data_IF_732825281600
#
_entry.id   IF_732825281600
#
_cell.length_a   1.000
_cell.length_b   1.000
_cell.length_c   1.000
_cell.angle_alpha   90.00
_cell.angle_beta   90.00
_cell.angle_gamma   90.00
#
_symmetry.space_group_name_H-M   'P 1'
#
loop_
_entity.id
_entity.type
_entity.pdbx_description
1 polymer ?
#
# COMPACT_ATOMS: atom_id res chain seq x y z
N UNK A 1 21.41 5.13 -19.11
CA UNK A 1 20.09 6.72 -19.38
C UNK A 1 20.08 7.07 -18.29
N UNK A 2 19.68 8.58 -17.91
CA UNK A 2 19.57 9.18 -16.93
C UNK A 2 17.73 8.92 -16.34
N UNK A 3 17.07 8.84 -17.43
CA UNK A 3 15.60 9.07 -16.87
C UNK A 3 15.41 7.67 -16.70
N UNK A 4 16.14 6.81 -16.70
CA UNK A 4 15.90 5.41 -15.61
C UNK A 4 15.87 5.56 -14.27
N UNK A 5 17.14 5.84 -14.46
CA UNK A 5 17.66 6.30 -12.64
C UNK A 5 16.50 7.00 -12.31
N UNK A 6 16.11 8.61 -12.67
CA UNK A 6 14.74 9.11 -12.16
C UNK A 6 13.31 8.16 -11.58
N UNK A 7 13.65 7.46 -13.07
CA UNK A 7 12.49 6.89 -13.26
C UNK A 7 12.25 5.18 -11.39
N UNK A 8 13.23 5.24 -11.54
CA UNK A 8 13.43 3.93 -10.34
C UNK A 8 13.10 4.98 -9.42
N UNK A 9 13.75 6.22 -8.63
CA UNK A 9 13.68 6.66 -7.76
C UNK A 9 12.24 7.13 -7.33
N UNK A 10 11.71 7.75 -8.43
CA UNK A 10 9.89 8.24 -8.61
C UNK A 10 8.92 7.14 -7.91
N UNK A 11 9.27 5.99 -8.82
CA UNK A 11 8.60 4.65 -8.39
C UNK A 11 8.86 4.04 -6.89
N UNK A 12 9.98 3.92 -6.60
CA UNK A 12 10.25 3.94 -5.71
C UNK A 12 9.57 4.74 -4.55
N UNK A 13 10.16 5.81 -4.43
CA UNK A 13 9.98 7.15 -3.35
C UNK A 13 8.25 6.79 -3.63
N UNK A 14 7.17 6.70 -4.00
CA UNK A 14 5.50 7.27 -4.15
C UNK A 14 5.49 5.78 -3.65
N UNK A 15 5.87 4.57 -3.98
CA UNK A 15 5.41 3.26 -3.23
C UNK A 15 5.43 2.83 -2.03
N UNK A 16 6.75 4.51 -1.52
CA UNK A 16 7.42 4.09 0.02
C UNK A 16 6.59 4.73 0.43
N UNK A 17 6.26 6.08 0.05
CA UNK A 17 4.77 7.32 0.66
C UNK A 17 3.36 6.25 0.83
N UNK A 18 3.11 5.44 0.01
CA UNK A 18 1.69 4.83 0.26
C UNK A 18 1.99 3.37 0.91
N UNK A 19 3.41 2.78 0.93
CA UNK A 19 2.95 1.75 1.98
C UNK A 19 3.26 2.38 3.27
N UNK A 20 4.39 3.36 3.83
CA UNK A 20 4.48 3.77 5.08
C UNK A 20 3.16 4.55 5.36
N UNK A 21 2.99 5.75 4.46
CA UNK A 21 1.32 6.34 4.85
C UNK A 21 0.18 5.39 4.73
N UNK A 22 0.14 4.36 4.70
CA UNK A 22 -1.18 2.90 4.75
C UNK A 22 -2.22 3.55 6.09
N UNK A 23 -2.00 4.04 6.30
CA UNK A 23 -2.80 4.24 8.00
C UNK A 23 -3.51 5.72 7.58
N UNK A 24 -2.65 6.69 7.41
CA UNK A 24 -3.68 8.15 7.24
C UNK A 24 -4.54 8.15 5.86
N UNK A 25 -3.55 7.36 4.81
CA UNK A 25 -4.09 6.93 4.06
C UNK A 25 -5.69 6.65 3.95
N UNK A 26 -5.53 5.00 4.38
CA UNK A 26 -7.43 4.59 4.68
C UNK A 26 -7.94 5.55 5.76
N UNK A 27 -7.39 5.97 6.52
CA UNK A 27 -8.75 7.13 7.67
C UNK A 27 -9.13 8.05 6.52
N UNK A 28 -8.08 8.87 5.91
CA UNK A 28 -8.87 10.10 4.84
C UNK A 28 -9.65 9.58 4.05
N UNK A 29 -9.31 8.37 3.32
CA UNK A 29 -10.44 8.02 2.08
C UNK A 29 -11.58 7.05 2.74
N UNK A 30 -11.46 6.56 4.01
CA UNK A 30 -12.52 5.55 4.34
C UNK A 30 -12.68 4.91 3.50
N UNK A 31 -11.07 3.93 3.50
CA UNK A 31 -11.18 2.53 3.13
C UNK A 31 -11.72 1.20 3.74
N UNK A 32 -11.57 1.07 4.60
CA UNK A 32 -12.40 0.64 6.15
C UNK A 32 -13.81 0.50 5.80
N UNK A 33 -14.78 1.44 5.35
CA UNK A 33 -16.12 1.50 5.28
C UNK A 33 -16.15 0.59 4.19
N UNK A 34 -15.48 0.53 2.94
CA UNK A 34 -15.48 -0.01 1.93
C UNK A 34 -15.02 -1.18 1.92
N UNK A 35 -14.48 -2.38 3.03
CA UNK A 35 -13.99 -3.55 2.71
C UNK A 35 -15.03 -4.30 3.28
N UNK A 36 -15.39 -5.76 2.95
CA UNK A 36 -16.04 -6.86 2.96
C UNK A 36 -15.54 -7.44 3.88
N UNK A 37 -15.94 -8.11 4.88
CA UNK A 37 -15.50 -8.88 5.76
C UNK A 37 -16.37 -10.39 5.65
N UNK A 38 -16.19 -11.48 4.98
CA UNK A 38 -16.97 -12.80 5.09
C UNK A 38 -17.40 -13.36 6.27
N UNK A 39 -15.64 -13.06 6.92
CA UNK A 39 -16.11 -13.08 8.45
C UNK A 39 -16.87 -12.24 9.83
N UNK A 40 -17.75 -11.89 8.88
CA UNK A 40 -18.18 -10.72 9.91
C UNK A 40 -18.97 -11.22 11.03
N UNK A 41 -19.51 -12.63 10.96
CA UNK A 41 -20.35 -13.33 12.31
C UNK A 41 -19.15 -13.55 13.48
N UNK A 42 -18.28 -13.78 13.15
CA UNK A 42 -16.58 -13.98 13.99
C UNK A 42 -16.35 -13.12 14.93
N UNK A 43 -16.75 -11.87 14.54
CA UNK A 43 -16.54 -10.63 15.20
C UNK A 43 -17.23 -9.81 15.91
N UNK A 44 -17.19 -9.06 17.28
CA UNK A 44 -18.07 -8.50 17.77
C UNK A 44 -18.14 -6.90 16.67
N UNK A 45 -19.01 -6.18 16.82
CA UNK A 45 -18.66 -5.00 16.29
C UNK A 45 -17.94 -4.05 16.18
N UNK A 46 -17.12 -3.91 17.18
CA UNK A 46 -15.27 -3.53 17.64
C UNK A 46 -14.78 -3.88 17.15
N UNK A 47 -14.46 -5.08 16.81
CA UNK A 47 -13.33 -5.84 16.28
C UNK A 47 -13.75 -6.33 15.20
N UNK A 48 -14.74 -6.00 14.86
CA UNK A 48 -15.06 -6.13 12.80
C UNK A 48 -14.64 -4.75 12.23
N UNK A 49 -14.96 -3.86 13.29
CA UNK A 49 -14.22 -2.33 12.67
C UNK A 49 -12.66 -2.08 12.71
N UNK A 50 -12.44 -2.34 13.95
CA UNK A 50 -10.92 -2.56 13.71
C UNK A 50 -10.08 -3.89 12.46
N UNK A 51 -10.37 -4.72 12.30
CA UNK A 51 -9.92 -5.73 11.66
C UNK A 51 -10.28 -5.10 9.76
N UNK A 52 -11.64 -4.54 9.61
CA UNK A 52 -11.38 -4.21 8.33
C UNK A 52 -10.81 -2.89 8.05
N UNK A 53 -10.23 -2.08 9.31
CA UNK A 53 -9.43 -1.14 8.99
C UNK A 53 -7.90 -1.58 8.94
N UNK A 54 -7.53 -2.67 9.50
CA UNK A 54 -6.34 -3.32 9.66
C UNK A 54 -6.27 -4.42 7.74
N UNK A 55 -7.53 -4.69 7.32
CA UNK A 55 -7.39 -5.08 6.34
C UNK A 55 -7.29 -3.91 5.09
N UNK A 56 -7.83 -3.06 5.53
CA UNK A 56 -7.53 -1.87 4.20
C UNK A 56 -6.16 -1.46 4.79
N UNK A 57 -5.13 -1.33 5.57
CA UNK A 57 -4.06 -1.03 5.60
C UNK A 57 -3.11 -1.52 5.06
N UNK A 58 -3.45 -3.18 5.42
CA UNK A 58 -2.85 -4.85 4.54
C UNK A 58 -2.85 -4.14 3.41
N UNK A 59 -3.80 -3.62 3.05
CA UNK A 59 -4.12 -3.79 1.01
C UNK A 59 -3.33 -2.64 0.80
N UNK A 60 -3.58 -1.44 1.37
CA UNK A 60 -2.86 -0.48 1.06
C UNK A 60 -1.18 -0.32 0.75
N UNK A 61 -0.73 -1.30 1.75
CA UNK A 61 0.70 -1.79 1.87
C UNK A 61 1.23 -2.36 1.04
N UNK A 62 0.31 -3.60 0.25
CA UNK A 62 0.89 -4.45 -0.59
C UNK A 62 1.19 -3.65 -2.03
N UNK A 63 -0.09 -2.66 -2.14
CA UNK A 63 -0.34 -1.58 -3.58
C UNK A 63 1.07 -0.64 -3.12
N UNK A 64 1.41 -0.09 -2.62
CA UNK A 64 2.79 0.75 -2.20
C UNK A 64 4.09 -0.28 -2.84
N UNK A 65 4.25 -1.38 -2.42
CA UNK A 65 5.02 -2.38 -2.12
C UNK A 65 5.15 -3.12 -4.09
N UNK A 66 4.03 -3.35 -4.28
CA UNK A 66 3.55 -3.27 -5.74
C UNK A 66 4.47 -2.19 -6.89
N UNK A 67 4.03 -1.42 -6.53
CA UNK A 67 4.68 -0.21 -7.46
C UNK A 67 5.86 0.06 -6.86
N UNK A 68 6.56 0.13 -5.93
CA UNK A 68 7.96 0.06 -5.65
C UNK A 68 8.73 -1.16 -6.02
N UNK A 69 8.64 -2.58 -6.00
CA UNK A 69 8.80 -3.43 -6.80
C UNK A 69 9.97 -3.20 -8.76
N UNK A 70 8.66 -2.64 -9.67
CA UNK A 70 9.13 -2.29 -10.47
C UNK A 70 10.47 -1.08 -10.47
N UNK A 71 10.44 -0.27 -9.47
CA UNK A 71 11.78 0.54 -9.41
C UNK A 71 12.89 0.28 -9.33
N UNK A 72 12.78 -0.65 -7.93
CA UNK A 72 13.90 -1.90 -7.46
C UNK A 72 14.86 -2.36 -8.62
N UNK A 73 13.52 -2.93 -9.77
CA UNK A 73 13.67 -4.07 -10.36
C UNK A 73 14.68 -2.67 -11.81
N UNK A 74 13.97 -1.71 -12.31
CA UNK A 74 14.73 -0.36 -13.14
C UNK A 74 15.92 -0.16 -12.39
N UNK A 75 16.52 0.31 -10.85
CA UNK A 75 17.49 0.38 -10.54
C UNK A 75 18.62 -0.41 -10.51
N UNK A 76 18.35 -1.83 -10.38
CA UNK A 76 19.03 -2.68 -10.98
C UNK A 76 19.67 -2.89 -12.17
N UNK A 77 18.50 -2.62 -13.36
CA UNK A 77 18.65 -2.37 -14.64
C UNK A 77 19.44 -1.13 -15.21
N UNK A 78 19.22 -0.23 -14.56
CA UNK A 78 19.64 1.25 -14.50
C UNK A 78 20.95 1.25 -14.18
N UNK A 79 21.98 1.02 -13.03
CA UNK A 79 22.94 1.14 -12.74
C UNK A 79 23.65 -0.62 -13.00
N UNK A 80 23.19 -1.54 -13.72
CA UNK A 80 24.18 -2.33 -14.35
C UNK A 80 25.13 -1.55 -15.10
#
# INVERSE_FOLDING_TARGET
>A
MIAYKIAAFVLIGIGAIINYGAKPIVKKMKLDEKMTAAEAEEFSEDELSEYKFTKATVRVKVTGLLLMLPGIFLMFYAFR
#
